data_IF_727231588626
#
_entry.id   IF_727231588626
#
_cell.length_a   1.000
_cell.length_b   1.000
_cell.length_c   1.000
_cell.angle_alpha   90.00
_cell.angle_beta   90.00
_cell.angle_gamma   90.00
#
_symmetry.space_group_name_H-M   'P 1'
#
loop_
_entity.id
_entity.type
_entity.pdbx_description
1 polymer ?
#
# COMPACT_ATOMS: atom_id res chain seq x y z
N UNK A 1 -1.14 1.72 -0.89
CA UNK A 1 -1.29 0.23 -1.25
C UNK A 1 -1.70 0.09 -2.64
N UNK A 2 -1.50 -0.42 -3.75
CA UNK A 2 -1.93 -0.65 -4.74
C UNK A 2 -1.77 -2.33 -4.93
N UNK A 3 -1.10 -3.09 -4.17
CA UNK A 3 -1.29 -4.52 -4.41
C UNK A 3 0.25 -4.88 -4.91
N UNK A 4 0.98 -4.27 -4.92
CA UNK A 4 2.45 -4.32 -5.99
C UNK A 4 3.23 -3.14 -5.95
N UNK A 5 4.42 -3.07 -7.02
CA UNK A 5 5.49 -2.31 -7.70
C UNK A 5 4.99 -1.96 -8.49
N UNK A 6 4.18 -0.41 -9.09
CA UNK A 6 3.93 0.44 -9.70
C UNK A 6 4.83 0.81 -10.46
N UNK A 7 5.91 1.29 -10.08
CA UNK A 7 7.42 1.61 -10.94
C UNK A 7 8.11 0.73 -11.48
N UNK A 8 7.53 -1.09 -11.10
CA UNK A 8 8.69 -1.89 -11.70
C UNK A 8 7.71 -2.30 -13.00
N UNK A 9 6.72 -2.14 -13.07
CA UNK A 9 5.93 -2.40 -13.77
C UNK A 9 6.04 -1.34 -15.08
N UNK A 10 5.63 0.20 -15.19
CA UNK A 10 6.06 0.90 -15.60
C UNK A 10 7.62 1.25 -16.60
N UNK A 11 8.58 0.44 -15.44
CA UNK A 11 9.81 0.79 -16.03
C UNK A 11 9.72 -0.97 -17.16
N UNK A 12 9.52 -1.87 -16.74
CA UNK A 12 9.79 -2.98 -17.39
C UNK A 12 9.17 -2.52 -19.27
N UNK A 13 7.39 -2.08 -19.37
CA UNK A 13 6.93 -1.56 -20.22
C UNK A 13 7.80 0.00 -20.64
N UNK A 14 8.51 0.39 -20.74
CA UNK A 14 9.36 1.77 -21.12
C UNK A 14 10.72 0.72 -21.46
N UNK A 15 10.69 -0.42 -21.39
CA UNK A 15 12.23 -1.12 -21.47
C UNK A 15 11.74 -1.68 -22.86
N UNK A 16 10.82 -2.72 -22.44
CA UNK A 16 10.41 -3.68 -23.11
C UNK A 16 9.21 -3.70 -24.18
N UNK A 17 8.43 -2.44 -24.66
CA UNK A 17 7.74 -2.23 -24.99
C UNK A 17 6.01 -3.08 -25.74
N UNK A 18 7.35 -4.13 -26.47
CA UNK A 18 6.66 -5.06 -26.94
C UNK A 18 6.70 -6.35 -26.82
N UNK A 19 7.28 -6.32 -25.61
CA UNK A 19 8.01 -7.78 -24.40
C UNK A 19 7.34 -8.47 -24.14
N UNK A 20 6.97 -9.69 -23.62
CA UNK A 20 6.26 -10.98 -23.26
C UNK A 20 5.46 -10.70 -21.64
N UNK A 21 6.03 -9.79 -20.55
CA UNK A 21 5.83 -9.12 -19.81
C UNK A 21 4.39 -8.45 -20.18
N UNK A 22 4.42 -7.50 -21.23
CA UNK A 22 3.04 -7.05 -21.52
C UNK A 22 2.03 -8.13 -21.98
N UNK A 23 2.87 -9.06 -22.75
CA UNK A 23 1.35 -9.87 -23.70
C UNK A 23 1.46 -10.64 -22.65
N UNK A 24 1.39 -11.06 -21.79
CA UNK A 24 1.10 -12.15 -20.44
C UNK A 24 0.93 -10.97 -19.29
N UNK A 25 0.66 -9.97 -19.44
CA UNK A 25 0.42 -9.20 -17.82
C UNK A 25 1.28 -9.39 -16.62
N UNK A 26 1.96 -9.96 -16.74
CA UNK A 26 2.92 -10.62 -16.00
C UNK A 26 4.17 -9.83 -15.29
N UNK A 27 4.07 -9.16 -14.83
CA UNK A 27 5.31 -8.10 -14.55
C UNK A 27 6.14 -8.57 -13.13
N UNK A 28 5.59 -9.75 -12.28
CA UNK A 28 6.32 -10.26 -11.01
C UNK A 28 6.41 -8.95 -10.18
N UNK A 29 5.61 -8.33 -10.38
CA UNK A 29 4.93 -7.22 -9.43
C UNK A 29 4.16 -7.18 -8.77
N UNK A 30 3.80 -7.98 -8.28
CA UNK A 30 2.45 -7.84 -7.44
C UNK A 30 2.98 -8.32 -6.19
N UNK A 31 1.93 -7.70 -4.48
CA UNK A 31 2.50 -8.28 -3.54
C UNK A 31 1.42 -9.46 -3.07
N UNK A 32 1.84 -9.94 -2.06
CA UNK A 32 0.42 -11.35 -1.66
C UNK A 32 -0.34 -10.43 -1.59
N UNK A 33 -1.33 -11.01 -2.05
CA UNK A 33 -2.84 -11.16 -1.51
C UNK A 33 -3.41 -10.90 -0.11
N UNK A 34 -4.25 -9.68 0.16
CA UNK A 34 -5.00 -8.97 1.10
C UNK A 34 -3.46 -9.30 2.52
N UNK A 35 -2.99 -8.65 2.22
CA UNK A 35 -1.35 -8.45 3.53
C UNK A 35 -1.85 -7.21 4.04
N UNK A 36 -1.88 -7.58 5.60
CA UNK A 36 -3.17 -6.79 6.46
C UNK A 36 -1.78 -5.83 7.37
N UNK A 37 -0.84 -4.96 6.41
CA UNK A 37 0.18 -3.93 7.32
C UNK A 37 -0.32 -2.93 8.69
N UNK A 38 -1.34 -2.94 8.56
CA UNK A 38 -1.91 -2.29 9.96
C UNK A 38 -1.65 -3.01 10.72
N UNK A 39 -1.88 -4.25 11.16
CA UNK A 39 -2.09 -5.79 11.95
C UNK A 39 -0.34 -6.06 12.14
N UNK A 40 0.60 -5.63 11.40
CA UNK A 40 2.00 -5.81 12.07
C UNK A 40 2.45 -5.02 13.15
N UNK A 41 1.85 -3.68 12.42
CA UNK A 41 2.46 -2.34 13.21
C UNK A 41 1.66 -2.52 14.65
N UNK A 42 0.18 -2.75 14.74
CA UNK A 42 -0.51 -3.13 15.83
C UNK A 42 -0.05 -4.25 16.80
N UNK A 43 0.69 -5.70 16.03
CA UNK A 43 1.59 -6.00 16.93
C UNK A 43 2.74 -5.91 17.64
N UNK A 44 3.20 -4.44 17.08
CA UNK A 44 4.50 -4.27 17.81
C UNK A 44 4.33 -3.17 18.56
N UNK A 45 2.82 -3.02 19.20
CA UNK A 45 2.19 -2.10 20.10
C UNK A 45 2.01 -1.13 19.19
N UNK A 46 1.88 -0.36 18.26
CA UNK A 46 1.78 0.58 17.52
C UNK A 46 0.35 0.70 17.26
N UNK A 47 -0.18 2.42 16.45
CA UNK A 47 -1.17 2.30 16.39
C UNK A 47 -1.54 2.06 14.49
N UNK A 48 -2.21 0.56 14.34
CA UNK A 48 -2.71 0.34 12.89
C UNK A 48 -3.90 1.01 12.72
N UNK A 49 -4.13 1.25 11.53
CA UNK A 49 -5.53 1.85 10.43
C UNK A 49 -5.35 1.33 9.18
N UNK A 50 -6.10 0.81 8.59
CA UNK A 50 -6.73 0.66 7.28
C UNK A 50 -7.23 1.51 6.87
N UNK A 51 -7.42 2.10 5.55
CA UNK A 51 -8.45 2.97 5.09
C UNK A 51 -8.64 2.61 3.11
N UNK A 52 -9.97 2.16 3.64
CA UNK A 52 -10.70 1.79 2.31
C UNK A 52 -11.46 2.97 1.34
N UNK A 53 -12.05 3.87 1.95
CA UNK A 53 -12.84 4.66 1.65
C UNK A 53 -12.03 6.33 1.75
N UNK A 54 -11.86 6.95 0.43
CA UNK A 54 -11.68 8.17 0.25
C UNK A 54 -12.13 9.01 1.62
N UNK A 55 -13.52 9.03 1.66
CA UNK A 55 -14.13 10.49 2.84
C UNK A 55 -13.36 9.67 4.07
N UNK A 56 -12.85 8.77 4.77
CA UNK A 56 -12.24 8.27 5.99
C UNK A 56 -10.80 8.98 6.02
N UNK A 57 -10.05 9.28 5.09
CA UNK A 57 -8.33 9.74 4.81
C UNK A 57 -7.78 10.99 5.69
N UNK A 58 -8.92 11.87 5.64
CA UNK A 58 -8.55 13.06 6.40
C UNK A 58 -8.65 12.76 8.06
N UNK A 59 -9.76 11.83 8.61
CA UNK A 59 -9.88 10.99 9.56
C UNK A 59 -8.78 10.30 10.32
N UNK A 60 -8.53 9.69 9.23
CA UNK A 60 -7.69 8.41 9.54
C UNK A 60 -5.82 9.40 9.92
N UNK A 61 -5.37 10.60 8.85
CA UNK A 61 -4.80 10.88 9.35
C UNK A 61 -4.59 11.65 10.67
N UNK A 62 -5.65 12.28 10.77
CA UNK A 62 -6.18 13.07 12.13
C UNK A 62 -5.68 12.12 13.56
N UNK A 63 -6.04 10.69 13.45
CA UNK A 63 -5.90 9.63 14.20
C UNK A 63 -4.28 9.23 14.48
N UNK A 64 -3.86 8.75 13.26
CA UNK A 64 -2.25 8.56 13.05
C UNK A 64 -1.40 9.66 13.79
N UNK A 65 -1.60 10.79 13.15
CA UNK A 65 -0.92 12.14 14.14
C UNK A 65 -0.93 12.30 15.68
N UNK A 66 -2.43 11.80 15.98
CA UNK A 66 -2.76 11.79 17.15
C UNK A 66 -1.92 10.78 17.76
N UNK A 67 -1.89 9.58 17.58
CA UNK A 67 -1.10 8.71 18.33
C UNK A 67 0.99 8.65 18.29
N UNK A 68 1.12 9.18 17.27
CA UNK A 68 2.61 9.94 17.21
C UNK A 68 2.86 10.75 18.26
N UNK A 69 1.97 11.80 18.09
CA UNK A 69 2.11 12.91 19.06
C UNK A 69 2.07 12.25 20.64
N UNK A 70 1.53 11.10 21.02
CA UNK A 70 0.97 10.09 22.53
C UNK A 70 2.43 9.70 22.41
N UNK A 71 3.47 9.42 21.80
CA UNK A 71 4.32 8.60 21.35
C UNK A 71 4.50 6.89 21.10
N UNK A 72 3.31 6.80 20.49
CA UNK A 72 2.79 5.33 19.66
C UNK A 72 3.41 5.62 18.40
N UNK A 73 4.45 4.59 17.55
CA UNK A 73 4.16 4.80 16.48
C UNK A 73 2.88 4.22 15.64
N UNK A 74 2.55 4.84 14.20
CA UNK A 74 1.64 4.81 13.43
C UNK A 74 2.00 4.38 11.91
N UNK A 75 0.90 3.65 11.77
CA UNK A 75 0.75 3.08 10.09
C UNK A 75 -0.44 3.36 9.65
N UNK A 76 -0.84 3.83 8.29
CA UNK A 76 -1.99 4.19 7.90
C UNK A 76 -1.91 3.40 6.50
N UNK A 77 -2.40 2.03 6.49
CA UNK A 77 -2.26 1.05 5.10
C UNK A 77 -3.67 1.94 4.69
N UNK A 78 -3.66 2.95 3.72
CA UNK A 78 -4.67 3.19 2.65
C UNK A 78 -4.45 2.08 1.66
N UNK A 79 -5.74 1.85 1.13
CA UNK A 79 -5.92 0.99 -0.29
C UNK A 79 -6.55 1.83 -1.21
N UNK A 80 -5.69 1.80 -2.49
CA UNK A 80 -5.76 2.61 -4.04
C UNK A 80 -6.34 1.38 -4.94
N UNK A 81 -6.34 1.88 -6.28
CA UNK A 81 -6.81 0.70 -7.13
C UNK A 81 -5.63 0.33 -7.50
N UNK A 82 -5.77 -1.15 -7.55
CA UNK A 82 -4.14 -2.05 -7.55
C UNK A 82 -3.91 -2.30 -8.93
N UNK A 83 -2.69 -2.71 -9.27
CA UNK A 83 -1.95 -2.48 -10.68
C UNK A 83 -1.55 -3.95 -11.22
#
# INVERSE_FOLDING_TARGET
>A
DNSGWQAVKEATLRMYPEGDAKGRSSFQARLAPKMQFAKVCEAAGGHGETVTDPAEVAGAIERCIKAVRAGQAAVMHVRIPSI
#
